data_IF_245092237700
#
_entry.id   IF_245092237700
#
_cell.length_a   1.000
_cell.length_b   1.000
_cell.length_c   1.000
_cell.angle_alpha   90.00
_cell.angle_beta   90.00
_cell.angle_gamma   90.00
#
_symmetry.space_group_name_H-M   'P 1'
#
loop_
_entity.id
_entity.type
_entity.pdbx_description
1 polymer ?
#
# COMPACT_ATOMS: atom_id res chain seq x y z
N UNK A 1 -60.51 23.19 8.72
CA UNK A 1 -60.22 21.84 8.62
C UNK A 1 -58.70 21.49 7.87
N UNK A 2 -57.67 21.21 8.63
CA UNK A 2 -56.15 21.54 8.59
C UNK A 2 -55.37 21.35 7.13
N UNK A 3 -55.07 22.65 6.21
CA UNK A 3 -53.56 22.74 6.38
C UNK A 3 -52.67 21.56 6.30
N UNK A 4 -52.11 21.64 5.43
CA UNK A 4 -50.96 20.38 5.17
C UNK A 4 -49.77 20.96 4.91
N UNK A 5 -48.85 21.71 6.24
CA UNK A 5 -47.95 21.70 6.52
C UNK A 5 -47.04 20.57 6.60
N UNK A 6 -45.87 20.62 6.08
CA UNK A 6 -44.27 20.06 6.77
C UNK A 6 -43.61 18.52 6.18
N UNK A 7 -42.63 18.92 5.70
CA UNK A 7 -41.48 17.83 5.80
C UNK A 7 -41.95 16.24 5.69
N UNK A 8 -40.60 16.26 4.66
CA UNK A 8 -39.28 15.65 4.90
C UNK A 8 -38.55 15.00 3.91
N UNK A 9 -37.49 16.02 3.82
CA UNK A 9 -36.34 16.22 2.29
C UNK A 9 -35.73 15.11 2.88
N UNK A 10 -35.68 14.04 2.16
CA UNK A 10 -34.31 12.55 2.47
C UNK A 10 -33.86 12.60 1.40
N UNK A 11 -32.77 13.54 0.88
CA UNK A 11 -31.92 13.69 -0.32
C UNK A 11 -31.36 11.97 -0.31
N UNK A 12 -31.55 12.00 -1.15
CA UNK A 12 -30.90 10.53 -1.76
C UNK A 12 -29.16 11.02 -1.74
N UNK A 13 -28.61 10.76 -0.90
CA UNK A 13 -26.75 10.55 -0.45
C UNK A 13 -26.46 9.79 -0.51
N UNK A 14 -26.57 8.08 -1.18
CA UNK A 14 -26.08 7.16 -1.25
C UNK A 14 -24.22 7.84 -2.10
N UNK A 15 -23.84 8.31 -1.09
CA UNK A 15 -22.55 8.63 -1.39
C UNK A 15 -21.69 7.05 -1.50
N UNK A 16 -21.29 6.88 -2.79
CA UNK A 16 -21.22 5.54 -3.02
C UNK A 16 -20.14 4.99 -1.78
N UNK A 17 -20.58 4.03 -1.02
CA UNK A 17 -19.41 3.35 -0.08
C UNK A 17 -18.80 2.49 -1.50
N UNK A 18 -17.36 3.13 -1.77
CA UNK A 18 -16.45 2.37 -2.58
C UNK A 18 -15.93 1.49 -1.55
N UNK A 19 -16.51 0.26 -2.17
CA UNK A 19 -16.15 -0.95 -1.98
C UNK A 19 -14.81 -1.14 -2.63
N UNK A 20 -13.59 -1.50 -1.42
CA UNK A 20 -12.44 -1.35 -1.91
C UNK A 20 -12.30 -2.63 -2.81
N UNK A 21 -11.57 -2.30 -3.56
CA UNK A 21 -11.59 -3.40 -4.75
C UNK A 21 -10.51 -4.53 -3.94
N UNK A 22 -11.37 -5.80 -4.37
CA UNK A 22 -10.73 -7.03 -4.24
C UNK A 22 -9.37 -6.91 -4.02
N UNK A 23 -8.58 -7.56 -3.49
CA UNK A 23 -6.81 -7.18 -3.98
C UNK A 23 -6.66 -7.93 -5.52
N UNK A 24 -6.91 -8.79 -5.87
CA UNK A 24 -6.91 -9.19 -7.02
C UNK A 24 -7.35 -8.29 -8.17
N UNK A 25 -8.23 -7.55 -8.44
CA UNK A 25 -8.86 -6.59 -8.96
C UNK A 25 -8.07 -5.32 -8.70
N UNK A 26 -7.33 -5.18 -7.50
CA UNK A 26 -6.58 -4.07 -7.09
C UNK A 26 -5.04 -4.51 -8.24
N UNK A 27 -4.52 -5.39 -7.96
CA UNK A 27 -3.40 -5.91 -9.08
C UNK A 27 -3.64 -5.92 -9.98
N UNK A 28 -4.76 -6.05 -10.80
CA UNK A 28 -5.07 -5.91 -12.04
C UNK A 28 -5.84 -4.20 -12.58
N UNK A 29 -6.12 -3.56 -11.96
CA UNK A 29 -5.83 -2.64 -12.21
C UNK A 29 -4.97 -1.83 -12.26
N UNK A 30 -3.73 -1.92 -11.42
CA UNK A 30 -2.46 -1.43 -11.42
C UNK A 30 -2.13 -1.49 -12.61
N UNK A 31 -2.18 -2.53 -13.30
CA UNK A 31 -1.13 -3.44 -14.37
C UNK A 31 -1.94 -3.03 -15.61
N UNK A 32 -3.26 -3.00 -15.75
CA UNK A 32 -3.67 -2.10 -17.25
C UNK A 32 -4.01 -0.63 -17.12
N UNK A 33 -3.38 -0.13 -15.82
CA UNK A 33 -3.43 1.37 -15.42
C UNK A 33 -5.01 2.10 -15.42
N UNK A 34 -6.34 1.20 -15.30
CA UNK A 34 -7.49 2.05 -15.02
C UNK A 34 -7.61 2.13 -13.42
N UNK A 35 -6.84 1.76 -12.57
CA UNK A 35 -7.07 2.20 -11.19
C UNK A 35 -6.52 3.93 -10.98
N UNK A 36 -8.13 4.94 -10.87
CA UNK A 36 -7.72 6.36 -10.35
C UNK A 36 -6.56 6.70 -9.47
N UNK A 37 -5.68 7.49 -9.69
CA UNK A 37 -4.45 8.21 -8.55
C UNK A 37 -5.01 8.58 -7.52
N UNK A 38 -6.06 8.98 -7.43
CA UNK A 38 -6.64 9.39 -6.33
C UNK A 38 -7.29 7.79 -5.36
N UNK A 39 -7.19 6.62 -6.05
CA UNK A 39 -7.48 5.47 -5.10
C UNK A 39 -6.55 5.13 -5.01
N UNK A 40 -5.25 5.12 -5.34
CA UNK A 40 -4.06 4.47 -4.79
C UNK A 40 -3.25 5.64 -3.79
N UNK A 41 -3.80 5.04 -2.85
CA UNK A 41 -3.47 5.82 -1.10
C UNK A 41 -2.79 4.50 -0.59
N UNK A 42 -2.11 4.96 0.30
CA UNK A 42 -1.31 3.96 1.26
C UNK A 42 -1.71 2.66 1.68
N UNK A 43 -3.29 2.78 1.85
CA UNK A 43 -3.75 1.38 2.06
C UNK A 43 -3.96 0.98 0.63
N UNK A 44 -4.40 1.11 -0.16
CA UNK A 44 -4.13 0.14 -1.17
C UNK A 44 -2.70 -0.57 -1.98
N UNK A 45 -1.75 0.77 -1.42
CA UNK A 45 -0.45 0.41 -1.53
C UNK A 45 -0.19 -0.97 -1.06
N UNK A 46 0.00 -0.56 0.64
CA UNK A 46 0.31 -1.96 1.33
C UNK A 46 -0.82 -3.40 0.79
N UNK A 47 -1.87 -3.32 0.87
CA UNK A 47 -2.76 -4.28 0.34
C UNK A 47 -2.18 -4.99 -1.07
N UNK A 48 -1.83 -4.20 -1.97
CA UNK A 48 -1.45 -4.68 -3.12
C UNK A 48 0.19 -5.60 -3.01
N UNK A 49 0.79 -4.66 -2.19
CA UNK A 49 1.89 -5.38 -1.75
C UNK A 49 2.04 -6.72 -0.99
N UNK A 50 1.33 -6.47 -0.36
CA UNK A 50 0.57 -7.79 0.04
C UNK A 50 -0.06 -9.02 -0.41
N UNK A 51 -0.84 -8.73 -0.98
CA UNK A 51 -1.28 -9.31 -2.26
C UNK A 51 0.20 -9.95 -3.08
N UNK A 52 1.09 -8.99 -3.42
CA UNK A 52 2.21 -9.81 -4.17
C UNK A 52 2.92 -10.75 -3.18
N UNK A 53 3.31 -10.45 -1.83
CA UNK A 53 3.61 -11.62 -1.28
C UNK A 53 2.85 -12.40 -0.86
N UNK A 54 1.41 -12.65 -1.13
CA UNK A 54 0.94 -13.95 -0.47
C UNK A 54 0.81 -14.94 -2.41
N UNK A 55 1.23 -14.18 -2.69
CA UNK A 55 1.18 -15.07 -4.36
C UNK A 55 3.10 -15.41 -4.52
N UNK A 56 4.28 -15.15 -3.83
CA UNK A 56 5.68 -15.63 -3.79
C UNK A 56 6.37 -15.23 -2.94
N UNK A 57 7.49 -15.77 -2.81
CA UNK A 57 7.99 -15.31 -1.68
C UNK A 57 9.24 -14.41 -2.08
N UNK A 58 8.96 -13.46 -0.65
CA UNK A 58 9.92 -12.30 -0.76
C UNK A 58 11.09 -11.75 -1.56
N UNK A 59 11.54 -12.13 -2.07
CA UNK A 59 12.13 -11.26 -3.39
C UNK A 59 11.90 -11.40 -4.43
N UNK A 60 11.18 -12.72 -5.47
CA UNK A 60 9.60 -12.45 -6.30
C UNK A 60 8.98 -11.29 -6.07
N UNK A 61 8.30 -11.53 -5.07
CA UNK A 61 7.42 -10.44 -4.49
C UNK A 61 7.45 -9.13 -4.95
N UNK A 62 8.71 -8.52 -4.30
CA UNK A 62 9.53 -7.49 -4.57
C UNK A 62 9.58 -7.06 -6.08
N UNK A 63 10.38 -7.97 -6.45
CA UNK A 63 10.79 -7.34 -8.18
C UNK A 63 9.26 -7.34 -8.89
N UNK A 64 8.23 -8.28 -8.43
CA UNK A 64 6.77 -7.58 -9.65
C UNK A 64 6.49 -7.04 -8.58
N UNK A 65 6.19 -6.46 -7.89
CA UNK A 65 5.51 -5.30 -7.05
C UNK A 65 5.91 -4.07 -7.72
N UNK A 66 7.76 -3.54 -7.23
CA UNK A 66 8.47 -2.50 -7.62
C UNK A 66 8.19 -2.64 -9.20
N UNK A 67 7.91 -3.86 -9.94
CA UNK A 67 7.87 -3.37 -11.84
C UNK A 67 6.60 -2.62 -12.04
N UNK A 68 5.45 -3.24 -11.03
CA UNK A 68 4.42 -3.15 -11.56
C UNK A 68 3.87 -1.40 -11.06
N UNK A 69 4.42 -0.68 -10.20
CA UNK A 69 4.98 0.72 -9.43
C UNK A 69 5.53 1.68 -10.62
N UNK A 70 6.52 0.96 -11.05
CA UNK A 70 7.19 1.68 -11.74
C UNK A 70 6.51 2.23 -13.14
N UNK A 71 5.55 1.03 -13.43
CA UNK A 71 4.80 1.07 -14.59
C UNK A 71 3.71 2.13 -14.47
N UNK A 72 2.93 1.65 -13.65
CA UNK A 72 1.60 2.57 -12.73
C UNK A 72 2.09 4.47 -12.74
N UNK A 73 2.88 4.70 -12.55
CA UNK A 73 3.74 5.94 -12.06
C UNK A 73 4.15 6.63 -13.15
N UNK A 74 5.17 5.57 -14.20
CA UNK A 74 5.30 6.13 -14.86
C UNK A 74 4.13 6.76 -16.51
N UNK A 75 3.17 5.94 -16.25
CA UNK A 75 1.90 5.77 -17.18
C UNK A 75 1.15 6.94 -16.64
N UNK A 76 1.28 7.25 -15.15
CA UNK A 76 0.38 8.77 -14.89
C UNK A 76 1.27 10.00 -14.91
N UNK A 77 2.97 9.75 -15.43
CA UNK A 77 4.09 10.71 -16.00
C UNK A 77 4.26 11.20 -14.28
N UNK A 78 3.81 10.69 -12.70
CA UNK A 78 4.28 11.00 -11.47
C UNK A 78 5.31 9.64 -11.29
N UNK A 79 6.47 9.58 -11.88
CA UNK A 79 7.68 8.63 -11.59
C UNK A 79 8.67 9.29 -10.35
N UNK A 80 8.26 10.46 -10.08
CA UNK A 80 9.24 11.40 -8.81
C UNK A 80 8.60 10.96 -7.54
N UNK A 81 7.37 10.39 -7.76
CA UNK A 81 6.56 10.28 -6.43
C UNK A 81 7.27 8.28 -5.74
N UNK A 82 7.39 7.61 -7.27
CA UNK A 82 8.10 6.35 -6.25
C UNK A 82 9.66 6.68 -5.93
N UNK A 83 9.47 5.91 -4.71
CA UNK A 83 10.58 5.53 -3.81
C UNK A 83 11.05 4.04 -3.50
N UNK A 84 12.12 3.73 -4.10
CA UNK A 84 12.59 2.12 -4.23
C UNK A 84 12.67 1.39 -2.73
N UNK A 85 13.80 2.28 -2.19
CA UNK A 85 14.07 1.99 -0.76
C UNK A 85 13.30 2.03 0.12
N UNK A 86 12.02 3.05 0.21
CA UNK A 86 11.16 2.85 1.11
C UNK A 86 9.81 1.81 0.52
N UNK A 87 9.73 1.47 -0.54
CA UNK A 87 8.94 -0.01 -1.11
C UNK A 87 9.14 -1.10 -0.89
N UNK A 88 10.84 -1.35 -0.97
CA UNK A 88 11.52 -2.69 -0.60
C UNK A 88 11.52 -2.64 0.86
N UNK A 89 11.84 -1.88 1.69
CA UNK A 89 11.65 -2.13 3.32
C UNK A 89 10.29 -2.37 4.06
N UNK A 90 9.34 -1.37 2.91
CA UNK A 90 7.61 -1.77 3.14
C UNK A 90 7.46 -3.37 2.91
N UNK A 91 7.94 -3.89 2.05
CA UNK A 91 7.97 -5.60 1.80
C UNK A 91 8.37 -6.19 2.75
N UNK A 92 9.57 -5.64 3.33
CA UNK A 92 10.24 -7.03 4.26
C UNK A 92 9.62 -6.70 5.39
N UNK A 93 8.68 -5.49 6.25
CA UNK A 93 8.03 -5.47 7.25
C UNK A 93 6.81 -6.21 6.94
N UNK A 94 5.97 -6.37 5.73
CA UNK A 94 4.92 -6.70 5.70
C UNK A 94 5.10 -8.25 5.54
N UNK A 95 5.99 -8.35 4.94
CA UNK A 95 6.37 -10.16 4.85
C UNK A 95 6.93 -10.13 6.19
N UNK A 96 7.27 -10.24 7.54
CA UNK A 96 7.76 -10.18 8.63
C UNK A 96 6.67 -10.34 9.51
N UNK A 97 5.25 -10.16 9.29
CA UNK A 97 4.50 -9.90 9.92
C UNK A 97 3.34 -11.01 9.21
N UNK A 98 3.54 -11.53 8.03
CA UNK A 98 2.70 -12.36 7.43
C UNK A 98 2.44 -14.13 8.38
N UNK A 99 0.78 -14.28 8.33
CA UNK A 99 0.63 -15.32 8.67
C UNK A 99 0.32 -16.50 7.32
N UNK A 100 0.49 -17.92 7.40
CA UNK A 100 -0.72 -18.26 6.08
C UNK A 100 -2.24 -18.10 6.03
N UNK A 101 -2.54 -18.30 7.34
CA UNK A 101 -3.70 -18.45 7.05
C UNK A 101 -4.73 -17.17 8.16
N UNK A 102 -4.41 -16.16 6.94
CA UNK A 102 -4.93 -15.00 7.57
C UNK A 102 -5.49 -13.96 5.93
N UNK A 103 -6.73 -13.33 6.21
CA UNK A 103 -7.27 -12.21 5.17
C UNK A 103 -6.93 -11.17 5.05
N UNK A 104 -6.50 -9.79 4.18
CA UNK A 104 -6.83 -8.64 4.28
C UNK A 104 -7.12 -8.18 5.39
N UNK A 105 -8.34 -8.14 5.68
CA UNK A 105 -9.09 -7.47 7.27
C UNK A 105 -8.06 -7.74 8.38
N UNK A 106 -8.06 -9.69 8.92
CA UNK A 106 -7.26 -9.59 9.67
C UNK A 106 -5.84 -9.60 10.20
N UNK A 107 -5.74 -9.48 9.20
CA UNK A 107 -4.20 -9.09 8.81
C UNK A 107 -4.03 -7.59 9.24
N UNK A 108 -4.62 -6.43 8.57
CA UNK A 108 -4.13 -5.26 8.74
C UNK A 108 -4.67 -4.67 10.39
N UNK A 109 -6.15 -5.57 10.71
CA UNK A 109 -6.33 -5.26 12.03
C UNK A 109 -5.25 -5.55 12.87
N UNK A 110 -4.23 -6.68 13.37
CA UNK A 110 -3.30 -6.85 14.19
C UNK A 110 -1.99 -6.38 13.04
N UNK A 111 -2.04 -5.15 12.58
CA UNK A 111 -0.70 -4.65 12.19
C UNK A 111 -1.36 -3.27 11.48
N UNK A 112 -1.99 -2.57 12.87
CA UNK A 112 -2.47 -1.40 12.23
C UNK A 112 -1.13 -0.10 11.86
N UNK A 113 -0.46 -0.16 12.54
CA UNK A 113 0.93 0.48 12.62
C UNK A 113 1.34 0.39 10.60
N UNK A 114 0.91 -0.94 10.30
CA UNK A 114 1.56 -0.69 8.38
C UNK A 114 0.83 0.58 7.89
N UNK A 115 -0.74 0.71 8.79
CA UNK A 115 -1.06 1.55 7.93
C UNK A 115 -0.94 3.21 8.23
N UNK A 116 -0.90 2.82 9.59
CA UNK A 116 -1.12 4.77 10.67
C UNK A 116 0.12 5.13 10.55
N UNK A 117 1.36 4.09 10.55
CA UNK A 117 2.76 4.35 11.46
C UNK A 117 3.81 3.88 10.33
N UNK A 118 4.04 3.62 9.31
CA UNK A 118 5.00 2.73 8.77
C UNK A 118 5.97 4.21 8.63
N UNK A 119 6.17 5.15 8.92
CA UNK A 119 7.38 5.98 9.04
C UNK A 119 8.00 5.62 10.16
N UNK A 120 7.40 5.50 11.43
CA UNK A 120 7.93 4.77 12.55
C UNK A 120 8.84 3.52 12.76
N UNK A 121 7.91 2.80 11.81
CA UNK A 121 8.55 1.64 11.88
C UNK A 121 10.08 1.34 10.73
N UNK A 122 9.95 2.70 9.46
CA UNK A 122 11.03 2.49 8.70
C UNK A 122 12.36 3.28 9.34
N UNK A 123 11.82 4.13 10.45
CA UNK A 123 12.48 5.29 11.01
C UNK A 123 13.44 3.82 12.34
N UNK A 124 12.96 2.82 12.50
CA UNK A 124 14.10 1.74 13.36
C UNK A 124 14.95 1.20 12.55
N UNK A 125 14.96 1.23 11.16
CA UNK A 125 16.01 0.38 10.32
C UNK A 125 16.73 1.49 9.47
N UNK A 126 16.31 2.90 9.37
CA UNK A 126 16.86 4.05 8.64
C UNK A 126 17.14 5.25 9.26
N UNK A 127 17.93 5.63 9.19
CA UNK A 127 18.26 7.24 9.22
C UNK A 127 17.23 7.84 8.75
N UNK A 128 16.76 9.64 8.85
CA UNK A 128 15.86 10.03 8.08
C UNK A 128 16.94 10.71 6.58
N UNK A 129 18.43 10.55 6.65
CA UNK A 129 19.85 10.84 5.60
C UNK A 129 19.59 9.77 4.82
N UNK A 130 19.86 8.66 5.64
CA UNK A 130 20.10 7.37 4.93
C UNK A 130 18.66 7.17 3.70
N UNK A 131 17.59 7.04 4.10
CA UNK A 131 16.27 7.41 3.03
C UNK A 131 15.98 8.48 2.79
N UNK A 132 16.61 9.21 3.20
CA UNK A 132 15.49 10.96 2.40
C UNK A 132 17.15 11.12 1.08
N UNK A 133 18.13 10.48 0.89
CA UNK A 133 18.89 10.39 -0.43
C UNK A 133 18.22 9.81 -1.49
N UNK A 134 18.97 10.53 -2.62
CA UNK A 134 18.65 10.06 -4.13
C UNK A 134 19.27 9.11 -4.48
N UNK A 135 19.96 8.05 -3.88
CA UNK A 135 19.96 6.56 -4.13
C UNK A 135 19.55 5.58 -3.36
N UNK A 136 18.77 6.11 -2.46
CA UNK A 136 17.86 5.53 -1.64
C UNK A 136 16.35 5.30 -2.23
N UNK A 137 16.07 6.63 -3.03
CA UNK A 137 14.86 7.05 -4.13
C UNK A 137 15.03 6.07 -5.13
N UNK A 138 16.35 6.14 -6.07
CA UNK A 138 16.31 5.39 -7.34
C UNK A 138 16.64 3.82 -6.59
N UNK A 139 17.15 3.58 -6.31
CA UNK A 139 17.55 2.12 -6.12
C UNK A 139 17.75 1.66 -4.56
N UNK A 140 17.79 0.26 -4.41
CA UNK A 140 18.14 -0.08 -3.07
C UNK A 140 19.39 -0.09 -1.80
N UNK A 141 18.82 0.69 -1.02
CA UNK A 141 20.25 0.99 0.19
C UNK A 141 19.91 0.15 1.00
N UNK A 142 20.82 -0.30 1.85
CA UNK A 142 20.50 -0.95 2.95
C UNK A 142 20.57 -0.09 4.34
N UNK A 143 19.67 -0.57 5.12
CA UNK A 143 19.58 0.15 6.31
C UNK A 143 20.60 0.31 6.97
N UNK A 144 20.71 1.81 8.03
CA UNK A 144 21.70 1.94 8.71
C UNK A 144 21.37 2.04 10.12
N UNK A 145 20.62 1.83 10.47
CA UNK A 145 20.33 1.77 12.15
C UNK A 145 20.05 -0.11 12.63
N UNK A 146 19.38 -0.61 11.77
CA UNK A 146 19.22 -2.56 11.79
C UNK A 146 18.83 -2.55 10.54
N UNK A 147 19.53 -4.41 10.64
CA UNK A 147 18.81 -4.82 9.52
C UNK A 147 17.27 -5.05 9.52
N UNK A 148 16.63 -5.27 8.12
CA UNK A 148 15.33 -5.47 8.00
C UNK A 148 15.16 -6.80 8.32
N UNK A 149 13.95 -6.88 9.22
CA UNK A 149 13.66 -8.37 9.07
C UNK A 149 13.59 -9.37 7.65
N UNK A 150 14.15 -10.51 8.03
CA UNK A 150 13.26 -11.74 7.28
C UNK A 150 12.66 -11.92 7.34
N UNK A 151 11.50 -12.57 5.97
CA UNK A 151 10.74 -13.68 6.23
C UNK A 151 10.93 -15.35 6.45
N UNK A 152 10.11 -15.82 7.31
CA UNK A 152 11.15 -17.08 7.78
C UNK A 152 9.95 -17.82 7.60
N UNK A 153 8.98 -17.82 6.01
CA UNK A 153 8.41 -18.89 5.66
C UNK A 153 8.53 -19.45 4.34
#
# INVERSE_FOLDING_TARGET
MADTDRQDRVLSNAAAIATEPDGAALLAALADFSLPPEQFGHRNHVHAAWQCLRAAPLPQATERFCSLLIRYVDHLGARDKYHHSLTVALLHLIAARMRDDQDWETFIAAHPELLHDARALLSQHYSPECLGSDAARLGFVAPDRAPLPRADH
#
